data_IF_829228287364
#
_entry.id   IF_829228287364
#
_cell.length_a   1.000
_cell.length_b   1.000
_cell.length_c   1.000
_cell.angle_alpha   90.00
_cell.angle_beta   90.00
_cell.angle_gamma   90.00
#
_symmetry.space_group_name_H-M   'P 1'
#
loop_
_entity.id
_entity.type
_entity.pdbx_description
1 polymer ?
#
# COMPACT_ATOMS: atom_id res chain seq x y z
N UNK A 1 3.94 14.94 -17.18
CA UNK A 1 2.23 14.37 -17.35
C UNK A 1 2.12 14.29 -15.90
N UNK A 2 2.04 15.07 -14.31
CA UNK A 2 1.88 14.63 -13.02
C UNK A 2 0.54 15.03 -12.33
N UNK A 3 -0.50 14.79 -12.30
CA UNK A 3 -1.37 14.95 -11.74
C UNK A 3 -2.40 13.86 -11.39
N UNK A 4 -3.15 14.79 -9.88
CA UNK A 4 -4.43 13.15 -9.92
C UNK A 4 -4.93 12.83 -10.56
N UNK A 5 -4.95 13.38 -12.13
CA UNK A 5 -6.00 12.36 -13.36
C UNK A 5 -4.85 11.21 -13.60
N UNK A 6 -4.02 11.43 -13.58
CA UNK A 6 -3.06 10.46 -14.21
C UNK A 6 -2.94 9.13 -13.26
N UNK A 7 -2.51 9.71 -12.03
CA UNK A 7 -2.46 8.45 -11.28
C UNK A 7 -3.60 7.63 -10.44
N UNK A 8 -5.01 8.38 -10.85
CA UNK A 8 -6.36 7.81 -10.86
C UNK A 8 -6.33 6.87 -12.29
N UNK A 9 -5.86 7.09 -13.42
CA UNK A 9 -5.57 6.28 -14.36
C UNK A 9 -4.90 5.42 -14.08
N UNK A 10 -3.61 5.16 -13.85
CA UNK A 10 -2.73 3.86 -13.77
C UNK A 10 -3.97 3.46 -12.10
N UNK A 11 -4.14 3.59 -11.11
CA UNK A 11 -5.25 2.87 -10.36
C UNK A 11 -6.63 2.60 -11.22
N UNK A 12 -6.95 2.56 -12.11
CA UNK A 12 -8.11 2.18 -13.13
C UNK A 12 -7.19 0.58 -13.68
N UNK A 13 -6.06 1.12 -14.25
CA UNK A 13 -5.25 0.12 -15.18
C UNK A 13 -6.43 -0.37 -16.36
N UNK A 14 -5.65 -1.81 -16.55
CA UNK A 14 -6.35 -2.46 -17.70
C UNK A 14 -8.08 -2.53 -17.30
N UNK A 15 -8.05 -2.17 -16.30
CA UNK A 15 -9.81 -2.12 -15.84
C UNK A 15 -10.68 -1.34 -17.03
N UNK A 16 -11.90 -0.92 -16.36
CA UNK A 16 -12.82 -0.51 -16.88
C UNK A 16 -13.45 0.85 -15.93
N UNK A 17 -13.23 1.73 -16.17
CA UNK A 17 -13.93 3.41 -15.39
C UNK A 17 -15.12 2.98 -14.51
N UNK A 18 -16.38 2.07 -15.25
CA UNK A 18 -17.05 1.64 -14.54
C UNK A 18 -17.23 0.64 -13.70
N UNK A 19 -16.28 -0.22 -13.82
CA UNK A 19 -15.74 -1.17 -12.91
C UNK A 19 -15.51 -0.62 -10.90
N UNK A 20 -14.00 0.20 -11.66
CA UNK A 20 -13.24 1.15 -10.77
C UNK A 20 -14.45 1.65 -9.94
N UNK A 21 -15.72 2.51 -10.82
CA UNK A 21 -16.13 3.40 -9.80
C UNK A 21 -17.01 2.66 -8.66
N UNK A 22 -17.52 1.28 -9.44
CA UNK A 22 -18.07 0.50 -8.11
C UNK A 22 -17.24 0.22 -7.18
N UNK A 23 -15.99 0.04 -7.32
CA UNK A 23 -15.22 -0.41 -6.32
C UNK A 23 -14.33 0.49 -5.08
N UNK A 24 -14.81 1.57 -5.90
CA UNK A 24 -14.55 3.11 -5.23
C UNK A 24 -15.66 3.88 -4.30
N UNK A 25 -16.81 2.99 -4.62
CA UNK A 25 -18.45 3.39 -4.16
C UNK A 25 -18.51 4.36 -4.36
N UNK A 26 -18.03 5.52 -6.22
CA UNK A 26 -17.97 6.51 -6.04
C UNK A 26 -19.29 6.27 -7.71
N UNK A 27 -19.93 7.63 -8.48
CA UNK A 27 -20.42 7.24 -9.35
C UNK A 27 -19.42 7.49 -10.57
N UNK A 28 -19.75 6.78 -11.96
CA UNK A 28 -19.11 6.93 -13.28
C UNK A 28 -18.39 8.27 -13.43
N UNK A 29 -19.45 8.46 -13.19
CA UNK A 29 -19.39 9.90 -14.24
C UNK A 29 -18.85 11.04 -13.49
N UNK A 30 -18.52 10.94 -12.16
CA UNK A 30 -17.70 11.27 -11.56
C UNK A 30 -16.43 11.07 -11.45
N UNK A 31 -15.99 10.02 -11.74
CA UNK A 31 -14.62 9.71 -11.91
C UNK A 31 -14.28 10.02 -13.44
N UNK A 32 -14.95 9.89 -14.30
CA UNK A 32 -15.21 10.44 -15.86
C UNK A 32 -14.79 11.97 -15.92
N UNK A 33 -15.23 12.94 -14.37
CA UNK A 33 -15.10 14.04 -14.27
C UNK A 33 -13.66 14.17 -13.84
N UNK A 34 -13.51 13.58 -12.59
CA UNK A 34 -11.80 13.67 -12.62
C UNK A 34 -10.37 13.18 -13.35
N UNK A 35 -10.91 12.54 -14.27
CA UNK A 35 -9.75 11.64 -15.34
C UNK A 35 -9.69 12.61 -16.56
N UNK A 36 -11.04 13.37 -16.21
CA UNK A 36 -10.94 15.07 -17.18
C UNK A 36 -10.15 16.57 -16.69
N UNK A 37 -9.90 15.97 -15.29
CA UNK A 37 -8.38 17.24 -14.51
C UNK A 37 -9.79 18.11 -13.36
N UNK A 38 -10.59 17.05 -13.45
CA UNK A 38 -11.04 17.35 -11.96
C UNK A 38 -10.44 17.56 -10.96
N UNK A 39 -10.38 18.08 -10.12
CA UNK A 39 -9.44 17.70 -8.53
C UNK A 39 -11.06 17.34 -7.49
N UNK A 40 -11.00 15.99 -6.36
CA UNK A 40 -11.58 15.44 -5.59
C UNK A 40 -11.49 16.70 -4.48
N UNK A 41 -12.67 16.64 -3.83
CA UNK A 41 -12.75 17.34 -2.23
C UNK A 41 -11.99 16.18 -1.48
N UNK A 42 -11.30 16.37 -0.66
CA UNK A 42 -10.71 15.40 0.51
C UNK A 42 -11.14 14.35 0.98
N UNK A 43 -12.52 14.18 1.20
CA UNK A 43 -13.05 12.93 2.03
C UNK A 43 -13.34 12.16 0.24
N UNK A 44 -13.27 12.68 -0.51
CA UNK A 44 -13.81 12.17 -2.24
C UNK A 44 -12.32 11.52 -2.42
N UNK A 45 -11.45 12.11 -2.39
CA UNK A 45 -9.86 11.73 -2.36
C UNK A 45 -9.77 10.69 -1.20
N UNK A 46 -9.83 11.02 -0.24
CA UNK A 46 -9.52 8.89 0.63
C UNK A 46 -10.33 8.04 0.42
N UNK A 47 -12.06 8.37 -0.01
CA UNK A 47 -12.66 7.35 -0.46
C UNK A 47 -11.59 6.45 -1.34
N UNK A 48 -11.55 7.20 -2.18
CA UNK A 48 -10.62 6.64 -3.21
C UNK A 48 -9.81 6.19 -2.98
N UNK A 49 -8.50 6.45 -2.28
CA UNK A 49 -7.67 5.47 -1.57
C UNK A 49 -7.68 5.05 -1.07
N UNK A 50 -9.10 4.56 -0.05
CA UNK A 50 -9.32 3.44 0.88
C UNK A 50 -9.69 2.18 -0.36
N UNK A 51 -10.47 2.23 -1.38
CA UNK A 51 -11.07 1.59 -2.35
C UNK A 51 -10.17 1.05 -2.90
N UNK A 52 -9.42 1.89 -3.27
CA UNK A 52 -7.86 1.85 -4.47
C UNK A 52 -6.98 0.89 -3.52
N UNK A 53 -6.69 0.79 -2.79
CA UNK A 53 -5.89 0.32 -1.44
C UNK A 53 -4.47 1.08 -1.82
N UNK A 54 -4.73 2.39 -1.67
CA UNK A 54 -3.50 3.46 -2.00
C UNK A 54 -3.51 4.30 -0.44
N UNK A 55 -2.21 4.82 -0.83
CA UNK A 55 -2.24 5.96 0.47
C UNK A 55 -2.81 7.73 -0.21
N UNK A 56 -3.44 8.28 0.69
CA UNK A 56 -3.81 9.48 0.17
C UNK A 56 -2.97 10.23 -0.31
N UNK A 57 -1.93 10.22 0.35
CA UNK A 57 -0.59 11.33 -0.05
C UNK A 57 -0.38 10.63 -1.51
N UNK A 58 0.47 10.11 -2.14
CA UNK A 58 0.17 9.03 -2.89
C UNK A 58 -0.74 9.79 -3.89
N UNK A 59 -1.49 9.44 -4.09
CA UNK A 59 -3.20 10.14 -5.06
C UNK A 59 -2.72 11.21 -5.03
N UNK A 60 -2.59 12.19 -4.03
CA UNK A 60 -2.72 13.80 -3.83
C UNK A 60 -1.32 14.37 -4.96
N UNK A 61 -0.22 13.68 -4.46
CA UNK A 61 0.69 14.33 -4.74
C UNK A 61 1.85 13.58 -5.69
N UNK A 62 1.51 12.12 -5.56
CA UNK A 62 2.40 11.11 -6.39
C UNK A 62 3.81 11.13 -5.49
N UNK A 63 3.63 11.44 -4.55
CA UNK A 63 4.78 11.25 -3.05
C UNK A 63 3.82 9.81 -2.10
N UNK A 64 4.37 9.25 -1.10
CA UNK A 64 4.48 8.48 -0.54
C UNK A 64 3.87 6.47 -1.43
N UNK A 65 3.37 6.18 -0.58
CA UNK A 65 3.11 4.76 -1.10
C UNK A 65 2.25 4.66 -1.80
N UNK A 66 1.83 3.24 -3.13
CA UNK A 66 0.79 3.10 -3.57
C UNK A 66 0.09 2.22 -2.99
N UNK A 67 0.82 1.00 -1.80
CA UNK A 67 -0.74 0.33 -1.58
C UNK A 67 -0.62 0.49 0.19
N UNK A 68 -1.85 0.96 0.55
CA UNK A 68 -2.32 1.30 1.85
C UNK A 68 -2.32 -0.03 3.00
N UNK A 69 -2.85 -0.76 2.48
CA UNK A 69 -3.53 -2.26 3.45
C UNK A 69 -2.35 -3.47 3.84
N UNK A 70 -1.11 -3.28 3.20
CA UNK A 70 0.66 -3.97 3.30
C UNK A 70 0.89 -2.80 3.28
N UNK A 71 2.03 -2.14 4.81
CA UNK A 71 2.70 -1.22 4.42
C UNK A 71 3.92 -2.04 3.09
N UNK A 72 4.29 -1.45 2.36
CA UNK A 72 5.15 -2.25 1.22
C UNK A 72 6.26 -2.02 2.10
N UNK A 73 7.41 -2.86 2.33
CA UNK A 73 8.56 -2.78 2.42
C UNK A 73 9.47 -2.36 1.56
N UNK A 74 9.86 -1.10 1.51
CA UNK A 74 10.69 -0.19 1.19
C UNK A 74 11.93 -0.89 1.08
N UNK A 75 12.18 -1.59 -0.54
CA UNK A 75 13.24 -2.51 -0.42
C UNK A 75 14.45 -1.46 -0.76
N UNK A 76 14.78 -0.73 -1.32
CA UNK A 76 16.14 0.42 -0.60
C UNK A 76 16.69 0.49 0.05
N UNK A 77 15.17 0.96 1.73
CA UNK A 77 15.35 1.48 2.70
C UNK A 77 15.87 0.09 3.17
N UNK A 78 15.17 -1.40 3.63
CA UNK A 78 15.33 -2.06 3.21
C UNK A 78 17.46 -2.82 3.13
N UNK A 79 17.91 -2.69 2.14
CA UNK A 79 19.03 -3.11 1.83
C UNK A 79 20.00 -2.17 2.44
N UNK A 80 19.56 -0.90 2.70
CA UNK A 80 20.70 -0.08 3.25
C UNK A 80 20.42 -0.64 4.89
N UNK A 81 19.79 -0.83 5.59
CA UNK A 81 19.28 -1.20 6.70
C UNK A 81 19.89 -2.52 7.28
N UNK A 82 19.97 -3.80 5.95
CA UNK A 82 20.86 -4.59 6.02
C UNK A 82 22.70 -4.44 5.72
N UNK A 83 22.72 -3.27 5.28
CA UNK A 83 24.24 -2.78 5.50
C UNK A 83 25.13 -2.62 6.64
N UNK A 84 24.30 -1.21 6.77
CA UNK A 84 24.50 -0.85 8.27
C UNK A 84 24.45 -1.86 9.47
N UNK A 85 23.61 -2.71 9.20
CA UNK A 85 23.24 -4.23 10.00
C UNK A 85 24.79 -5.25 10.59
N UNK A 86 25.14 -5.31 9.11
CA UNK A 86 26.41 -5.82 8.27
C UNK A 86 27.70 -5.31 8.76
N UNK A 87 27.91 -4.35 8.64
CA UNK A 87 28.86 -3.26 9.15
C UNK A 87 29.07 -3.40 11.10
N UNK A 88 28.00 -3.11 11.60
CA UNK A 88 27.79 -3.43 12.98
C UNK A 88 28.05 -5.40 13.62
N UNK A 89 27.42 -6.08 13.09
CA UNK A 89 27.64 -7.60 13.16
C UNK A 89 28.61 -7.89 11.87
N UNK A 90 29.71 -7.97 11.69
CA UNK A 90 29.82 -8.52 10.18
C UNK A 90 29.98 -9.98 10.28
N UNK A 91 30.23 -10.50 11.19
CA UNK A 91 30.02 -12.63 11.47
C UNK A 91 28.82 -12.94 11.33
N UNK A 92 27.57 -11.85 11.53
CA UNK A 92 26.48 -12.61 11.31
C UNK A 92 25.25 -12.59 10.00
N UNK A 93 25.26 -13.10 9.18
CA UNK A 93 24.64 -13.75 8.38
C UNK A 93 23.25 -13.44 8.49
N UNK A 94 22.81 -12.15 7.52
CA UNK A 94 21.26 -11.95 7.31
C UNK A 94 20.92 -13.00 6.32
N UNK A 95 19.52 -12.99 7.04
CA UNK A 95 18.51 -13.57 5.70
C UNK A 95 18.09 -12.83 4.66
N UNK A 96 17.74 -13.91 3.09
CA UNK A 96 17.37 -13.74 2.43
C UNK A 96 16.71 -12.05 2.39
N UNK A 97 16.66 -11.13 0.85
CA UNK A 97 15.30 -10.23 1.13
C UNK A 97 14.19 -10.37 1.07
N UNK A 98 13.84 -11.74 0.40
CA UNK A 98 12.38 -11.81 0.12
C UNK A 98 12.02 -13.02 1.96
N UNK A 99 13.20 -12.95 2.66
CA UNK A 99 12.50 -13.28 4.17
C UNK A 99 12.39 -11.93 4.79
N UNK A 100 13.37 -11.23 4.50
CA UNK A 100 13.25 -10.04 5.06
C UNK A 100 12.16 -8.83 5.21
N UNK A 101 11.41 -9.22 3.65
CA UNK A 101 10.65 -8.50 3.49
C UNK A 101 9.44 -9.20 3.97
N UNK A 102 9.10 -10.42 3.95
CA UNK A 102 7.67 -11.50 4.22
C UNK A 102 8.26 -10.75 5.77
N UNK A 103 8.83 -10.70 6.62
CA UNK A 103 9.26 -10.47 8.73
C UNK A 103 8.33 -9.33 8.42
N UNK A 104 8.94 -8.29 7.74
CA UNK A 104 8.63 -6.82 8.05
C UNK A 104 7.07 -6.65 7.47
N UNK A 105 6.60 -7.06 6.38
CA UNK A 105 4.85 -7.14 6.53
C UNK A 105 4.07 -7.71 7.08
N UNK A 106 4.40 -8.95 7.85
CA UNK A 106 4.11 -10.06 9.42
C UNK A 106 3.74 -8.47 10.34
N UNK A 107 5.39 -8.18 10.71
CA UNK A 107 5.58 -6.84 11.84
C UNK A 107 4.78 -5.40 11.31
N UNK A 108 4.10 -4.66 10.23
CA UNK A 108 3.60 -4.37 10.13
C UNK A 108 2.20 -4.28 10.26
N UNK A 109 1.64 -5.29 9.58
CA UNK A 109 0.56 -6.33 10.14
C UNK A 109 -0.16 -6.30 11.33
N UNK A 110 0.97 -7.17 12.26
CA UNK A 110 0.92 -7.00 13.57
C UNK A 110 1.10 -5.50 14.32
N UNK A 111 1.69 -4.98 13.90
CA UNK A 111 1.86 -3.47 14.62
C UNK A 111 0.50 -3.09 14.30
N UNK A 112 -0.42 -2.76 13.39
CA UNK A 112 -1.41 -2.30 13.12
C UNK A 112 -2.65 -2.71 13.41
N UNK A 113 -3.12 -4.06 13.50
CA UNK A 113 -3.68 -5.19 13.56
C UNK A 113 -4.22 -5.83 14.91
N UNK A 114 -3.59 -5.07 16.26
CA UNK A 114 -3.92 -5.08 17.48
C UNK A 114 -5.52 -5.62 17.90
N UNK A 115 -5.79 -6.22 18.85
CA UNK A 115 -6.84 -7.15 19.40
C UNK A 115 -7.36 -5.73 20.18
N UNK A 116 -8.30 -5.92 20.39
CA UNK A 116 -9.15 -4.32 21.36
C UNK A 116 -8.56 -4.13 22.38
N UNK A 117 -8.03 -5.24 23.49
CA UNK A 117 -7.39 -5.73 24.40
C UNK A 117 -5.28 -5.12 23.97
N UNK A 118 -5.21 -5.04 22.85
CA UNK A 118 -3.91 -4.36 22.94
C UNK A 118 -2.57 -5.58 22.53
N UNK A 119 -3.61 -6.64 22.69
CA UNK A 119 -2.32 -8.08 21.98
C UNK A 119 -2.62 -8.39 20.77
N UNK A 120 -1.46 -9.20 20.28
CA UNK A 120 -0.65 -9.24 19.19
C UNK A 120 -2.53 -10.50 18.44
N UNK A 121 -2.78 -10.25 17.14
CA UNK A 121 -3.53 -11.16 16.53
C UNK A 121 -2.82 -11.83 15.64
N UNK A 122 -1.92 -13.20 16.24
CA UNK A 122 -1.08 -14.24 15.55
C UNK A 122 -2.64 -15.20 14.50
N UNK A 123 -3.62 -15.25 14.62
CA UNK A 123 -4.46 -16.07 14.09
C UNK A 123 -4.74 -15.11 12.90
N UNK A 124 -5.10 -14.15 12.99
CA UNK A 124 -5.12 -13.07 11.75
C UNK A 124 -3.83 -12.35 10.84
N UNK A 125 -2.90 -12.85 11.53
CA UNK A 125 -1.54 -12.67 11.19
C UNK A 125 -1.23 -13.92 10.06
N UNK A 126 -1.60 -14.93 10.55
CA UNK A 126 -1.33 -16.28 9.69
C UNK A 126 -2.36 -16.12 8.43
N UNK A 127 -3.31 -15.49 8.35
CA UNK A 127 -4.40 -15.72 7.62
C UNK A 127 -4.03 -14.56 6.62
N UNK A 128 -3.20 -13.13 6.85
CA UNK A 128 -2.39 -12.49 5.96
C UNK A 128 -1.48 -13.00 5.25
N UNK A 129 -0.42 -13.85 6.00
CA UNK A 129 0.35 -14.79 5.69
C UNK A 129 0.28 -16.04 4.61
N UNK A 130 -1.00 -16.31 4.29
CA UNK A 130 -1.36 -17.24 3.08
C UNK A 130 -1.35 -16.33 1.56
N UNK A 131 -1.69 -14.51 1.86
CA UNK A 131 -1.80 -14.04 0.30
C UNK A 131 -0.53 -14.13 0.40
N UNK A 132 0.45 -13.39 1.17
CA UNK A 132 1.88 -12.78 0.77
C UNK A 132 2.65 -13.18 -0.24
N UNK A 133 2.11 -14.34 -0.94
CA UNK A 133 2.89 -15.67 -1.83
C UNK A 133 1.91 -15.16 -3.68
N UNK A 134 1.09 -14.53 -3.24
CA UNK A 134 -0.44 -14.58 -4.44
C UNK A 134 0.09 -13.07 -5.19
N UNK A 135 0.99 -12.28 -4.20
CA UNK A 135 1.24 -10.74 -5.10
C UNK A 135 2.36 -10.34 -5.66
#
# INVERSE_FOLDING_TARGET
>A
MNGFASRLQSLIGEGSVSAFARKVGLSEALIRKYLKGAEPGLGKANQIAMGANCSLEWLATGCGYLYRQAEVVDREALAAAGTLLQERHPEQALPGEEQLVTLLAYYQFLRSHKQGDGFLDLARAREFGRHLSEA
#
